data_IF_946154739567
#
_entry.id   IF_946154739567
#
_cell.length_a   1.000
_cell.length_b   1.000
_cell.length_c   1.000
_cell.angle_alpha   90.00
_cell.angle_beta   90.00
_cell.angle_gamma   90.00
#
_symmetry.space_group_name_H-M   'P 1'
#
loop_
_entity.id
_entity.type
_entity.pdbx_description
1 polymer ?
#
# COMPACT_ATOMS: atom_id res chain seq x y z
N UNK A 1 1.98 -12.36 19.26
CA UNK A 1 3.07 -11.06 19.86
C UNK A 1 2.21 -9.86 19.07
N UNK A 2 1.15 -9.17 19.63
CA UNK A 2 0.59 -8.02 19.53
C UNK A 2 0.14 -7.74 20.53
N UNK A 3 0.62 -7.71 21.58
CA UNK A 3 -0.05 -7.36 23.36
C UNK A 3 0.50 -6.20 23.77
N UNK A 4 1.38 -5.79 23.42
CA UNK A 4 2.42 -4.56 24.47
C UNK A 4 2.03 -2.84 23.65
N UNK A 5 1.45 -2.41 24.27
CA UNK A 5 0.74 -1.05 23.78
C UNK A 5 2.08 -0.11 23.77
N UNK A 6 2.38 -0.15 21.53
CA UNK A 6 3.30 0.66 21.28
C UNK A 6 2.60 1.94 21.56
N UNK A 7 2.81 3.01 22.11
CA UNK A 7 2.73 4.52 22.34
C UNK A 7 2.77 4.70 21.09
N UNK A 8 2.15 4.75 20.08
CA UNK A 8 2.22 5.70 18.62
C UNK A 8 2.56 7.13 18.71
N UNK A 9 2.39 7.87 19.89
CA UNK A 9 2.63 9.33 19.62
C UNK A 9 3.77 9.74 20.50
N UNK A 10 4.54 9.63 19.21
CA UNK A 10 6.15 10.51 19.60
C UNK A 10 6.69 10.26 17.17
N UNK A 11 7.10 11.36 17.78
CA UNK A 11 7.00 11.11 16.02
C UNK A 11 8.21 10.69 15.34
N UNK A 12 8.75 9.08 15.52
CA UNK A 12 9.02 8.25 15.87
C UNK A 12 7.73 6.93 15.65
N UNK A 13 6.83 7.17 15.62
CA UNK A 13 5.62 6.21 15.40
C UNK A 13 5.21 5.97 14.23
N UNK A 14 5.12 7.09 13.34
CA UNK A 14 4.65 7.54 12.02
C UNK A 14 5.79 7.04 10.63
N UNK A 15 7.06 6.67 11.46
CA UNK A 15 8.19 5.89 10.66
C UNK A 15 7.44 4.18 10.75
N UNK A 16 7.74 4.05 12.06
CA UNK A 16 7.24 2.15 11.99
C UNK A 16 5.75 1.94 12.12
N UNK A 17 4.66 3.03 11.86
CA UNK A 17 3.59 2.68 10.65
C UNK A 17 3.82 2.40 9.78
N UNK A 18 4.54 2.94 9.11
CA UNK A 18 4.82 3.68 7.56
C UNK A 18 5.61 2.22 7.39
N UNK A 19 6.63 1.79 7.62
CA UNK A 19 7.30 0.73 7.65
C UNK A 19 6.57 -0.46 8.26
N UNK A 20 5.56 -0.85 9.09
CA UNK A 20 4.85 -1.86 8.92
C UNK A 20 4.06 -1.96 7.75
N UNK A 21 3.22 -0.90 7.53
CA UNK A 21 1.93 -1.10 6.31
C UNK A 21 2.75 -1.11 4.88
N UNK A 22 4.20 -0.79 4.50
CA UNK A 22 4.91 -1.07 3.22
C UNK A 22 4.91 -2.51 3.47
N UNK A 23 5.91 -3.22 4.20
CA UNK A 23 6.50 -4.33 4.93
C UNK A 23 4.60 -5.63 4.39
N UNK A 24 4.14 -5.11 5.06
CA UNK A 24 2.50 -5.76 4.76
C UNK A 24 2.15 -5.53 3.19
N UNK A 25 2.24 -4.60 2.56
CA UNK A 25 1.98 -4.36 0.70
C UNK A 25 3.11 -5.29 0.33
N UNK A 26 4.20 -4.90 0.98
CA UNK A 26 5.40 -5.78 -0.30
C UNK A 26 5.56 -7.51 0.00
N UNK A 27 4.52 -7.61 0.98
CA UNK A 27 5.18 -9.42 1.42
C UNK A 27 3.55 -10.01 1.11
N UNK A 28 2.58 -8.74 0.91
CA UNK A 28 1.46 -9.11 0.41
C UNK A 28 0.50 -9.53 1.78
N UNK A 29 0.60 -9.24 2.90
CA UNK A 29 -0.55 -9.96 3.52
C UNK A 29 -1.16 -8.65 4.12
N UNK A 30 -2.47 -8.85 3.09
CA UNK A 30 -3.84 -7.75 3.32
C UNK A 30 -4.45 -7.74 4.52
N UNK A 31 -4.49 -8.94 5.13
CA UNK A 31 -5.00 -8.94 6.96
C UNK A 31 -3.90 -8.04 7.69
N UNK A 32 -2.71 -8.01 7.72
CA UNK A 32 -2.03 -7.07 8.36
C UNK A 32 -1.93 -5.96 8.08
N UNK A 33 -2.31 -5.62 6.61
CA UNK A 33 -2.37 -4.31 6.07
C UNK A 33 -4.26 -3.82 6.85
N UNK A 34 -5.01 -4.58 6.72
CA UNK A 34 -6.26 -3.95 7.27
C UNK A 34 -6.20 -3.74 8.24
N UNK A 35 -5.55 -4.25 9.92
CA UNK A 35 -5.55 -4.12 11.11
C UNK A 35 -4.69 -2.70 10.91
N UNK A 36 -3.97 -2.82 10.30
CA UNK A 36 -2.82 -1.03 10.65
C UNK A 36 -3.50 -0.03 9.62
N UNK A 37 -4.34 -0.17 8.63
CA UNK A 37 -5.02 1.00 8.25
C UNK A 37 -6.08 0.99 8.62
N UNK A 38 -6.55 0.23 9.91
CA UNK A 38 -7.74 0.79 10.64
C UNK A 38 -7.59 1.67 12.03
N UNK A 39 -5.94 1.15 12.37
CA UNK A 39 -5.63 2.49 13.10
C UNK A 39 -5.25 3.86 12.59
N UNK A 40 -5.04 3.81 11.41
CA UNK A 40 -4.14 5.40 11.07
C UNK A 40 -4.39 5.19 9.46
N UNK A 41 -5.32 5.68 8.87
CA UNK A 41 -5.99 5.83 7.69
C UNK A 41 -5.07 6.69 7.12
N UNK A 42 -4.04 7.28 7.52
CA UNK A 42 -3.02 8.36 6.88
C UNK A 42 -1.79 7.66 6.37
N UNK A 43 -1.97 6.12 6.03
CA UNK A 43 -0.92 5.22 6.21
C UNK A 43 -1.08 5.02 4.39
N UNK A 44 -2.27 5.25 4.01
CA UNK A 44 -2.67 4.87 2.50
C UNK A 44 -1.93 5.96 1.51
N UNK A 45 -1.51 6.83 1.82
CA UNK A 45 -0.48 7.93 1.62
C UNK A 45 0.60 7.67 1.78
N UNK A 46 1.05 7.03 2.61
CA UNK A 46 2.73 6.96 3.06
C UNK A 46 3.36 7.16 2.03
N UNK A 47 4.97 6.91 1.87
CA UNK A 47 5.76 6.80 0.82
C UNK A 47 6.98 5.79 1.18
N UNK A 48 7.68 5.16 0.39
CA UNK A 48 8.96 4.15 1.39
C UNK A 48 10.23 5.40 0.92
N UNK A 49 11.06 4.70 1.65
CA UNK A 49 12.55 5.52 1.46
C UNK A 49 13.44 5.77 0.20
N UNK A 50 12.96 4.58 -0.79
CA UNK A 50 12.90 5.48 -2.09
C UNK A 50 11.69 6.44 -2.85
N UNK A 51 11.02 6.98 -1.83
CA UNK A 51 9.74 7.51 -2.45
C UNK A 51 8.58 7.04 -3.40
N UNK A 52 8.43 5.55 -3.45
CA UNK A 52 7.48 4.79 -3.65
C UNK A 52 6.20 4.93 -3.07
N UNK A 53 5.24 5.03 -3.72
CA UNK A 53 3.82 5.04 -2.88
C UNK A 53 3.18 3.17 -2.39
N UNK A 54 2.75 3.24 -1.28
CA UNK A 54 2.43 1.71 -1.09
C UNK A 54 1.57 1.14 -2.40
N UNK A 55 0.72 1.80 -3.22
CA UNK A 55 0.03 1.64 -4.03
C UNK A 55 1.04 0.74 -5.44
N UNK A 56 1.84 0.99 -5.51
CA UNK A 56 3.39 1.31 -6.47
C UNK A 56 3.80 -0.14 -5.93
N UNK A 57 3.77 -0.17 -5.05
CA UNK A 57 4.67 -1.63 -4.35
C UNK A 57 3.95 -2.79 -4.83
N UNK A 58 2.71 -2.29 -3.89
CA UNK A 58 1.67 -3.59 -4.55
C UNK A 58 1.45 -4.28 -5.63
N UNK A 59 1.48 -3.09 -6.81
CA UNK A 59 1.20 -3.19 -8.15
C UNK A 59 2.43 -3.87 -8.87
N UNK A 60 3.85 -3.46 -8.20
CA UNK A 60 4.96 -4.19 -8.47
C UNK A 60 4.68 -5.52 -7.82
N UNK A 61 4.33 -6.17 -6.91
CA UNK A 61 3.71 -7.12 -6.38
C UNK A 61 2.69 -8.07 -7.38
N UNK A 62 2.18 -7.57 -7.81
CA UNK A 62 1.02 -8.26 -8.92
C UNK A 62 0.01 -8.43 -7.66
N UNK A 63 0.01 -8.02 -6.88
CA UNK A 63 -1.50 -7.84 -5.45
C UNK A 63 -2.39 -7.30 -6.20
N UNK A 64 -3.29 -7.50 -6.49
CA UNK A 64 -4.77 -7.32 -7.08
C UNK A 64 -5.35 -6.96 -5.67
N UNK A 65 -5.38 -8.10 -4.70
CA UNK A 65 -6.59 -7.48 -3.63
C UNK A 65 -6.15 -6.35 -2.81
N UNK A 66 -4.73 -6.30 -2.74
CA UNK A 66 -3.81 -5.22 -1.98
C UNK A 66 -3.92 -3.93 -2.52
N UNK A 67 -3.90 -3.80 -3.73
CA UNK A 67 -4.25 -2.59 -5.05
C UNK A 67 -5.77 -2.02 -4.67
N UNK A 68 -6.26 -2.91 -4.75
CA UNK A 68 -8.01 -3.18 -4.91
C UNK A 68 -8.17 -2.31 -3.30
N UNK A 69 -7.61 -2.64 -2.08
CA UNK A 69 -7.88 -2.66 -0.92
C UNK A 69 -7.41 -0.69 -0.43
N UNK A 70 -6.17 -0.75 -0.63
CA UNK A 70 -5.70 0.36 -1.28
C UNK A 70 -6.65 1.59 -1.62
N UNK A 71 -6.90 1.52 -2.79
CA UNK A 71 -7.93 2.31 -3.84
C UNK A 71 -9.45 2.35 -3.25
N UNK A 72 -9.76 1.60 -2.23
CA UNK A 72 -10.61 1.87 -1.64
C UNK A 72 -10.63 2.39 -0.47
N UNK A 73 -9.42 2.36 0.07
CA UNK A 73 -8.86 3.26 1.40
C UNK A 73 -8.84 4.54 0.73
N UNK A 74 -8.88 5.14 -0.67
CA UNK A 74 -8.19 6.39 -1.05
C UNK A 74 -6.90 6.41 -1.27
N UNK A 75 -6.29 5.46 -1.61
CA UNK A 75 -4.70 5.99 -2.23
C UNK A 75 -5.06 6.75 -3.92
N UNK A 76 -3.98 7.41 -4.57
CA UNK A 76 -4.06 7.64 -5.63
C UNK A 76 -3.81 7.04 -6.22
N UNK A 77 -4.54 6.81 -6.86
CA UNK A 77 -4.59 5.57 -8.34
C UNK A 77 -3.32 6.22 -9.33
N UNK A 78 -3.37 7.27 -9.37
CA UNK A 78 -1.96 7.74 -10.27
C UNK A 78 -1.55 8.30 -9.58
N UNK A 79 -0.60 7.97 -8.45
CA UNK A 79 0.60 8.18 -7.60
C UNK A 79 1.38 7.57 -8.60
N UNK A 80 2.33 8.58 -8.50
CA UNK A 80 3.81 8.25 -8.85
C UNK A 80 3.65 8.49 -10.48
N UNK A 81 2.96 9.01 -11.34
CA UNK A 81 2.63 9.32 -12.67
C UNK A 81 1.87 7.96 -13.02
N UNK A 82 1.47 7.59 -12.66
CA UNK A 82 0.93 6.01 -13.10
C UNK A 82 2.11 4.92 -12.92
N UNK A 83 2.66 5.02 -12.03
CA UNK A 83 3.83 4.04 -12.22
C UNK A 83 3.25 2.59 -11.80
N UNK A 84 2.64 2.67 -11.13
CA UNK A 84 1.35 1.36 -10.91
C UNK A 84 1.19 0.89 -11.68
N UNK A 85 0.57 1.49 -12.97
CA UNK A 85 -0.11 0.86 -14.45
C UNK A 85 1.21 0.03 -14.62
N UNK A 86 2.39 0.74 -14.92
CA UNK A 86 3.27 0.60 -15.91
C UNK A 86 3.95 -0.86 -15.16
N UNK A 87 4.38 -0.82 -13.65
CA UNK A 87 4.46 -1.89 -12.99
C UNK A 87 3.73 -3.49 -13.33
N UNK A 88 2.92 -2.98 -13.20
CA UNK A 88 1.50 -4.29 -13.33
C UNK A 88 1.81 -5.02 -14.68
N UNK A 89 1.59 -4.05 -15.83
CA UNK A 89 2.09 -4.15 -17.11
C UNK A 89 3.14 -4.98 -17.44
N UNK A 90 4.67 -4.66 -16.95
CA UNK A 90 5.78 -5.15 -16.79
C UNK A 90 5.78 -6.55 -16.18
N UNK A 91 5.32 -6.73 -15.32
CA UNK A 91 5.33 -8.31 -15.03
C UNK A 91 4.18 -9.40 -15.41
N UNK A 92 3.04 -8.58 -16.05
CA UNK A 92 2.42 -9.55 -16.29
C UNK A 92 0.91 -9.03 -15.76
N UNK A 93 0.93 -8.81 -14.52
CA UNK A 93 -0.32 -9.23 -13.57
C UNK A 93 -1.72 -8.55 -13.78
N UNK A 94 -2.54 -9.46 -14.91
CA UNK A 94 -3.52 -8.75 -15.28
C UNK A 94 -4.77 -8.54 -14.76
N UNK A 95 -4.71 -9.25 -13.61
CA UNK A 95 -6.09 -9.05 -12.24
C UNK A 95 -5.42 -7.63 -11.83
N UNK A 96 -4.49 -7.05 -11.63
CA UNK A 96 -3.47 -5.67 -10.88
C UNK A 96 -4.41 -4.83 -12.08
N UNK A 97 -3.40 -4.81 -13.36
CA UNK A 97 -4.10 -4.03 -14.25
C UNK A 97 -5.40 -3.45 -14.52
N UNK A 98 -6.59 -4.60 -14.40
CA UNK A 98 -7.66 -4.31 -14.30
C UNK A 98 -8.56 -3.71 -13.29
N UNK A 99 -8.07 -4.08 -11.74
CA UNK A 99 -8.71 -2.94 -10.64
C UNK A 99 -7.59 -2.06 -10.72
N UNK A 100 -6.47 -1.65 -11.29
CA UNK A 100 -6.47 0.22 -11.80
C UNK A 100 -7.04 0.82 -12.45
N UNK A 101 -7.15 0.08 -13.97
CA UNK A 101 -7.82 0.24 -14.77
C UNK A 101 -9.14 0.61 -14.51
N UNK A 102 -10.16 -0.48 -13.89
CA UNK A 102 -11.43 0.23 -12.81
C UNK A 102 -11.87 1.22 -12.11
N UNK A 103 -10.43 2.07 -11.21
CA UNK A 103 -9.99 2.70 -10.81
C UNK A 103 -10.25 4.17 -11.25
N UNK A 104 -9.45 3.87 -12.64
CA UNK A 104 -9.35 5.48 -13.79
C UNK A 104 -7.99 5.26 -13.50
N UNK A 105 -6.85 4.39 -13.24
CA UNK A 105 -5.38 4.56 -13.91
C UNK A 105 -5.22 4.96 -15.73
#
# INVERSE_FOLDING_TARGET
LLDEGADISGSEGAAFGQCSLYLAARNGHVEVFKLVAMHDASLVKARDVDNNSVLNVAAQRGNADMVKLLLEKGAEVNADDGIAISSACSIGAHATVRVLLDHGA
#
